data_IF_898921947146
#
_entry.id   IF_898921947146
#
_cell.length_a   1.000
_cell.length_b   1.000
_cell.length_c   1.000
_cell.angle_alpha   90.00
_cell.angle_beta   90.00
_cell.angle_gamma   90.00
#
_symmetry.space_group_name_H-M   'P 1'
#
loop_
_entity.id
_entity.type
_entity.pdbx_description
1 polymer ?
#
# COMPACT_ATOMS: atom_id res chain seq x y z
N UNK A 1 10.78 31.60 -13.20
CA UNK A 1 9.56 31.05 -12.54
C UNK A 1 10.46 30.18 -12.58
N UNK A 2 10.11 29.40 -11.53
CA UNK A 2 10.58 28.00 -10.95
C UNK A 2 10.02 26.86 -11.85
N UNK A 3 10.61 25.95 -12.67
CA UNK A 3 10.49 25.39 -13.07
C UNK A 3 9.53 24.03 -12.24
N UNK A 4 7.81 24.06 -12.86
CA UNK A 4 7.15 22.95 -12.14
C UNK A 4 7.86 21.36 -12.56
N UNK A 5 8.45 20.78 -11.66
CA UNK A 5 8.83 19.57 -12.24
C UNK A 5 7.70 18.67 -11.60
N UNK A 6 7.16 17.86 -11.82
CA UNK A 6 6.10 16.63 -10.73
C UNK A 6 6.70 15.66 -12.19
N UNK A 7 6.29 14.32 -11.92
CA UNK A 7 6.35 13.61 -12.30
C UNK A 7 4.93 12.58 -12.42
N UNK A 8 3.73 13.73 -12.14
CA UNK A 8 2.15 13.11 -12.15
C UNK A 8 2.46 14.20 -13.46
N UNK A 9 3.14 13.86 -15.26
CA UNK A 9 2.44 14.30 -16.23
C UNK A 9 1.22 13.59 -16.44
N UNK A 10 0.33 14.66 -16.43
CA UNK A 10 -1.56 14.14 -16.91
C UNK A 10 -1.31 13.03 -17.85
N UNK A 11 -1.93 11.40 -18.03
CA UNK A 11 -2.17 11.00 -18.92
C UNK A 11 -1.32 9.85 -18.76
N UNK A 12 0.20 9.71 -17.55
CA UNK A 12 0.98 8.53 -17.71
C UNK A 12 0.22 7.68 -16.74
N UNK A 13 0.92 6.41 -17.31
CA UNK A 13 0.43 4.99 -16.27
C UNK A 13 0.35 5.24 -14.16
N UNK A 14 1.66 5.91 -14.20
CA UNK A 14 2.10 6.45 -12.37
C UNK A 14 0.70 7.00 -11.98
N UNK A 15 0.32 8.46 -13.30
CA UNK A 15 -0.64 9.05 -12.72
C UNK A 15 -1.96 8.25 -12.14
N UNK A 16 -2.02 7.38 -13.82
CA UNK A 16 -3.72 6.52 -13.76
C UNK A 16 -3.80 6.12 -12.61
N UNK A 17 -2.95 4.88 -12.14
CA UNK A 17 -2.54 3.84 -11.28
C UNK A 17 -3.05 4.22 -9.52
N UNK A 18 -2.30 5.97 -9.57
CA UNK A 18 -2.84 6.31 -8.69
C UNK A 18 -4.16 6.69 -7.94
N UNK A 19 -5.12 7.30 -9.56
CA UNK A 19 -6.35 6.95 -8.80
C UNK A 19 -7.04 6.10 -8.74
N UNK A 20 -6.72 5.16 -9.45
CA UNK A 20 -7.48 3.46 -9.48
C UNK A 20 -7.13 3.01 -7.86
N UNK A 21 -5.91 2.94 -7.45
CA UNK A 21 -5.85 2.61 -6.17
C UNK A 21 -6.30 3.74 -5.09
N UNK A 22 -6.15 4.86 -5.40
CA UNK A 22 -6.90 5.74 -4.31
C UNK A 22 -8.56 5.65 -4.50
N UNK A 23 -9.77 4.82 -5.34
CA UNK A 23 -10.67 4.42 -5.44
C UNK A 23 -10.61 3.33 -4.53
N UNK A 24 -9.80 2.29 -4.89
CA UNK A 24 -9.63 0.62 -4.09
C UNK A 24 -9.63 1.41 -2.54
N UNK A 25 -8.83 2.04 -2.05
CA UNK A 25 -8.13 2.57 -0.72
C UNK A 25 -9.37 3.22 -0.48
N UNK A 26 -10.28 3.93 -0.92
CA UNK A 26 -11.75 4.18 0.33
C UNK A 26 -12.52 3.02 0.62
N UNK A 27 -12.54 1.70 -0.58
CA UNK A 27 -13.26 1.29 0.38
C UNK A 27 -12.51 0.20 1.36
N UNK A 28 -11.32 -0.23 0.94
CA UNK A 28 -10.14 -1.03 1.72
C UNK A 28 -9.59 -0.34 2.73
N UNK A 29 -9.33 0.51 2.62
CA UNK A 29 -9.02 1.82 4.46
C UNK A 29 -10.10 1.70 5.23
N UNK A 30 -11.71 2.10 4.31
CA UNK A 30 -12.24 2.04 5.19
C UNK A 30 -13.55 0.98 5.55
N UNK A 31 -12.83 -0.30 5.53
CA UNK A 31 -13.38 -1.89 6.06
C UNK A 31 -12.72 -2.01 7.14
N UNK A 32 -10.87 -1.74 6.65
CA UNK A 32 -9.98 -2.22 7.53
C UNK A 32 -10.12 -1.16 8.93
N UNK A 33 -10.31 0.23 9.36
CA UNK A 33 -10.76 1.07 9.80
C UNK A 33 -11.65 0.55 10.80
N UNK A 34 -13.13 0.31 10.19
CA UNK A 34 -13.88 0.23 10.34
C UNK A 34 -14.29 -1.06 11.36
N UNK A 35 -13.43 -2.35 10.70
CA UNK A 35 -13.51 -3.62 11.44
C UNK A 35 -12.55 -3.52 12.22
N UNK A 36 -11.51 -2.79 12.80
CA UNK A 36 -10.22 -3.04 13.42
C UNK A 36 -10.37 -1.96 14.76
N UNK A 37 -11.63 -0.63 14.83
CA UNK A 37 -11.29 0.03 15.64
C UNK A 37 -12.66 0.50 16.21
N UNK A 38 -13.91 -0.35 15.43
CA UNK A 38 -15.01 -0.34 16.07
C UNK A 38 -15.37 -1.52 16.38
N UNK A 39 -15.34 -2.74 15.50
CA UNK A 39 -15.84 -4.12 15.83
C UNK A 39 -15.24 -5.15 16.56
N UNK A 40 -13.38 -4.79 16.15
CA UNK A 40 -12.29 -5.64 17.12
C UNK A 40 -11.97 -4.57 17.71
N UNK A 41 -11.65 -3.68 18.71
CA UNK A 41 -10.73 -2.91 19.33
C UNK A 41 -9.60 -3.52 19.31
N UNK A 42 -8.50 -2.11 19.14
CA UNK A 42 -6.69 -3.05 19.41
C UNK A 42 -6.38 -3.45 20.58
N UNK A 43 -6.95 -3.11 22.01
CA UNK A 43 -6.99 -3.88 22.88
C UNK A 43 -7.28 -5.42 22.67
N UNK A 44 -8.42 -5.88 21.88
CA UNK A 44 -8.64 -7.09 21.64
C UNK A 44 -7.74 -8.04 20.59
N UNK A 45 -7.41 -7.41 19.84
CA UNK A 45 -6.62 -8.03 18.80
C UNK A 45 -5.57 -9.34 19.42
N UNK A 46 -6.01 -10.25 18.96
CA UNK A 46 -4.72 -11.32 19.14
C UNK A 46 -4.33 -12.34 18.09
N UNK A 47 -3.12 -12.75 18.21
CA UNK A 47 -2.86 -13.99 16.97
C UNK A 47 -3.86 -14.96 16.21
N UNK A 48 -4.81 -15.40 17.16
CA UNK A 48 -5.99 -16.66 16.91
C UNK A 48 -6.79 -15.73 16.20
N UNK A 49 -7.47 -14.57 16.79
CA UNK A 49 -8.22 -13.73 16.28
C UNK A 49 -8.45 -13.42 14.69
N UNK A 50 -6.66 -12.83 14.87
CA UNK A 50 -5.67 -12.39 13.26
C UNK A 50 -6.27 -13.84 12.45
N UNK A 51 -5.93 -15.16 12.58
CA UNK A 51 -6.08 -16.53 11.81
C UNK A 51 -7.28 -16.77 11.73
N UNK A 52 -8.19 -16.40 12.46
CA UNK A 52 -9.79 -16.39 12.39
C UNK A 52 -10.19 -16.20 11.05
N UNK A 53 -10.25 -14.27 11.11
CA UNK A 53 -10.13 -13.52 10.21
C UNK A 53 -9.54 -13.89 8.93
N UNK A 54 -8.33 -14.26 8.78
CA UNK A 54 -7.49 -14.42 7.59
C UNK A 54 -7.76 -15.08 7.06
N UNK A 55 -8.36 -16.54 7.63
CA UNK A 55 -8.80 -18.38 6.98
C UNK A 55 -9.89 -17.70 6.17
N UNK A 56 -10.84 -16.50 6.33
CA UNK A 56 -11.91 -16.01 5.60
C UNK A 56 -11.53 -15.69 4.34
N UNK A 57 -12.06 -16.01 3.05
CA UNK A 57 -11.59 -15.90 1.80
C UNK A 57 -11.54 -14.18 1.34
N UNK A 58 -12.91 -13.92 1.94
CA UNK A 58 -13.35 -12.28 1.70
C UNK A 58 -12.42 -11.45 2.39
N UNK A 59 -11.85 -11.60 3.61
CA UNK A 59 -10.98 -10.58 4.70
C UNK A 59 -9.69 -10.92 3.96
N UNK A 60 -9.02 -12.26 3.50
CA UNK A 60 -7.74 -12.60 3.41
C UNK A 60 -7.53 -11.57 1.98
N UNK A 61 -8.43 -11.86 0.91
CA UNK A 61 -8.52 -11.16 -0.21
C UNK A 61 -8.25 -9.15 -0.64
N UNK A 62 -9.50 -9.27 0.68
CA UNK A 62 -9.44 -7.76 1.06
C UNK A 62 -8.10 -7.42 1.19
N UNK A 63 -7.53 -7.89 2.74
CA UNK A 63 -5.97 -6.92 2.89
C UNK A 63 -4.78 -7.73 2.05
N UNK A 64 -4.99 -8.54 0.91
CA UNK A 64 -3.95 -8.94 -0.37
C UNK A 64 -4.13 -7.76 -0.91
N UNK A 65 -5.20 -7.33 -1.43
CA UNK A 65 -5.80 -6.14 -2.00
C UNK A 65 -5.41 -4.55 -1.50
N UNK A 66 -5.61 -4.90 -0.65
CA UNK A 66 -5.00 -3.56 0.52
C UNK A 66 -3.74 -3.12 0.45
N UNK A 67 -2.78 -4.08 0.61
CA UNK A 67 -1.41 -4.12 0.86
C UNK A 67 -1.12 -3.67 -0.47
N UNK A 68 -1.42 -4.20 -1.56
CA UNK A 68 -0.67 -3.95 -2.64
C UNK A 68 -1.07 -2.38 -3.41
N UNK A 69 -2.35 -2.38 -3.15
CA UNK A 69 -2.59 -1.30 -3.52
C UNK A 69 -2.06 0.58 -2.60
N UNK A 70 -2.08 0.39 -1.35
CA UNK A 70 -1.79 0.92 -0.50
C UNK A 70 -0.21 1.30 -0.55
N UNK A 71 0.25 0.10 -0.90
CA UNK A 71 2.25 -0.01 -1.22
C UNK A 71 2.28 0.74 -2.38
N UNK A 72 1.54 0.53 -3.47
CA UNK A 72 1.52 1.56 -4.61
C UNK A 72 1.10 2.96 -4.12
N UNK A 73 0.08 3.24 -3.58
CA UNK A 73 -0.16 4.13 -3.62
C UNK A 73 0.61 5.23 -2.84
N UNK A 74 1.25 4.95 -1.28
CA UNK A 74 1.84 5.77 -0.61
C UNK A 74 3.08 5.67 -1.54
N UNK A 75 4.08 4.86 -2.56
CA UNK A 75 5.26 5.13 -2.51
C UNK A 75 5.39 5.99 -3.78
N UNK A 76 4.48 5.89 -4.38
CA UNK A 76 4.23 6.51 -5.70
C UNK A 76 4.05 8.05 -5.39
N UNK A 77 2.87 8.01 -4.17
CA UNK A 77 2.69 9.43 -3.82
C UNK A 77 3.82 10.02 -3.01
N UNK A 78 4.69 9.53 -1.95
CA UNK A 78 5.77 9.73 -1.37
C UNK A 78 6.94 10.28 -2.54
N UNK A 79 7.47 9.72 -3.50
CA UNK A 79 8.29 10.00 -4.51
C UNK A 79 7.59 10.79 -5.69
N UNK A 80 6.56 11.14 -5.63
CA UNK A 80 6.03 12.34 -6.36
C UNK A 80 5.99 13.56 -5.54
N UNK A 81 5.96 13.72 -4.45
CA UNK A 81 6.38 14.70 -2.96
C UNK A 81 7.70 15.03 -3.22
N UNK A 82 8.54 13.87 -3.14
CA UNK A 82 9.96 14.23 -3.43
C UNK A 82 10.53 15.26 -4.53
N UNK A 83 10.42 14.37 -5.81
CA UNK A 83 10.12 15.06 -6.85
C UNK A 83 9.73 16.86 -6.52
N UNK A 84 8.45 16.80 -6.40
CA UNK A 84 7.96 17.84 -6.65
C UNK A 84 8.58 19.29 -5.58
N UNK A 85 9.54 18.78 -4.80
CA UNK A 85 10.63 19.20 -3.67
C UNK A 85 11.34 19.66 -4.55
N UNK A 86 11.86 19.08 -5.64
CA UNK A 86 12.94 19.34 -6.27
C UNK A 86 13.93 18.62 -6.48
N UNK A 87 13.79 17.59 -6.17
CA UNK A 87 15.03 16.32 -5.93
C UNK A 87 15.47 15.78 -7.29
N UNK A 88 16.61 15.87 -7.77
CA UNK A 88 17.16 15.67 -8.69
C UNK A 88 18.56 14.93 -9.01
N UNK A 89 18.89 14.63 -10.44
CA UNK A 89 19.92 13.54 -10.68
C UNK A 89 20.03 12.69 -9.57
N UNK A 90 21.72 12.28 -8.49
CA UNK A 90 21.46 11.16 -8.16
C UNK A 90 20.64 11.25 -6.90
N UNK A 91 19.85 12.15 -6.67
CA UNK A 91 18.84 11.97 -5.27
C UNK A 91 17.73 11.57 -5.20
N UNK A 92 17.42 11.58 -6.78
CA UNK A 92 15.74 11.52 -7.74
C UNK A 92 15.62 10.11 -8.29
N UNK A 93 17.12 9.47 -8.62
CA UNK A 93 17.51 8.09 -8.65
C UNK A 93 17.33 7.22 -7.30
N UNK A 94 18.21 8.01 -6.36
CA UNK A 94 18.22 6.99 -5.30
C UNK A 94 16.41 6.62 -4.95
N UNK A 95 15.96 7.90 -4.47
CA UNK A 95 14.39 7.64 -3.91
C UNK A 95 13.39 6.76 -4.97
N UNK A 96 13.89 7.24 -6.34
CA UNK A 96 13.53 5.87 -6.96
C UNK A 96 13.48 4.70 -6.69
N UNK A 97 14.59 3.91 -6.59
CA UNK A 97 15.34 3.03 -6.32
C UNK A 97 14.81 2.39 -5.24
N UNK A 98 15.44 3.17 -4.27
CA UNK A 98 14.86 2.99 -2.56
C UNK A 98 13.77 2.64 -2.74
N UNK A 99 12.50 3.83 -2.78
CA UNK A 99 11.51 3.33 -2.75
C UNK A 99 10.28 1.93 -3.29
N UNK A 100 10.97 1.99 -4.84
CA UNK A 100 10.33 0.82 -5.47
C UNK A 100 10.89 -0.22 -4.72
N UNK A 101 12.19 -0.77 -3.99
CA UNK A 101 12.74 -2.17 -4.10
C UNK A 101 12.01 -2.40 -2.61
N UNK A 102 11.90 -0.86 -1.21
CA UNK A 102 11.26 -0.71 -0.50
C UNK A 102 9.84 -1.58 -0.30
N UNK A 103 9.16 -1.18 -1.48
CA UNK A 103 7.59 -1.28 -1.80
C UNK A 103 7.58 -2.84 -2.13
N UNK A 104 8.84 -3.50 -2.53
CA UNK A 104 8.25 -4.91 -3.65
C UNK A 104 8.33 -5.85 -2.41
N UNK A 105 9.52 -5.27 -1.35
CA UNK A 105 10.07 -6.16 -0.17
C UNK A 105 8.93 -5.97 0.97
N UNK A 106 8.37 -4.91 1.00
CA UNK A 106 6.82 -4.53 1.99
C UNK A 106 6.07 -5.79 1.46
N UNK A 107 5.58 -6.01 -0.07
CA UNK A 107 4.47 -6.61 -0.65
C UNK A 107 4.68 -8.01 -0.23
N UNK A 108 6.34 -8.42 -0.98
CA UNK A 108 6.83 -9.76 -0.70
C UNK A 108 6.37 -10.48 0.73
N UNK A 109 6.87 -9.48 1.90
CA UNK A 109 6.64 -9.74 3.31
C UNK A 109 5.11 -9.98 3.75
N UNK A 110 4.52 -8.91 3.50
CA UNK A 110 3.08 -9.13 3.72
C UNK A 110 2.41 -10.45 2.94
N UNK A 111 2.62 -10.45 1.72
CA UNK A 111 2.01 -11.53 1.33
C UNK A 111 2.36 -12.97 1.93
N UNK A 112 3.35 -12.79 2.19
CA UNK A 112 3.89 -14.45 3.09
C UNK A 112 3.21 -14.17 4.40
N UNK A 113 3.13 -13.30 5.03
CA UNK A 113 2.54 -13.47 6.40
C UNK A 113 1.11 -13.30 6.30
N UNK A 114 0.33 -12.44 5.37
CA UNK A 114 -1.01 -13.02 4.94
C UNK A 114 -0.95 -14.84 4.62
N UNK A 115 -0.49 -15.11 3.84
CA UNK A 115 -0.75 -16.51 3.91
C UNK A 115 -0.30 -17.32 4.78
N UNK A 116 0.44 -17.30 6.01
CA UNK A 116 0.99 -18.13 7.50
C UNK A 116 0.04 -17.31 8.00
N UNK A 117 -0.83 -16.23 7.65
CA UNK A 117 -2.26 -15.99 8.89
C UNK A 117 -3.64 -16.80 8.45
N UNK A 118 -3.46 -16.78 7.25
CA UNK A 118 -4.98 -17.55 6.32
C UNK A 118 -4.52 -19.29 6.99
N UNK A 119 -3.16 -19.45 7.11
CA UNK A 119 -3.31 -21.18 7.26
C UNK A 119 -2.97 -21.88 5.93
N UNK A 120 -2.67 -20.86 5.13
CA UNK A 120 -2.09 -21.73 3.35
C UNK A 120 -0.94 -22.32 3.42
N UNK A 121 -0.55 -23.75 3.24
CA UNK A 121 0.28 -24.19 2.62
C UNK A 121 0.78 -23.72 1.57
N UNK A 122 2.09 -23.87 1.45
CA UNK A 122 2.76 -23.43 0.09
C UNK A 122 3.74 -24.29 -0.59
#
# INVERSE_FOLDING_TARGET
MAEYYSSFESGGWSWFLQRITAVVLIGTLAFHFFLLHFVNHAAEITLAGTQARMSQFGYFLTMIVFLITATFHGVNGVYNALVNQGISGTQKRVARFGLSLAGLLLIVQGFRVAIAMAGISL
#
